data_IF_466620680181
#
_entry.id   IF_466620680181
#
_cell.length_a   1.000
_cell.length_b   1.000
_cell.length_c   1.000
_cell.angle_alpha   90.00
_cell.angle_beta   90.00
_cell.angle_gamma   90.00
#
_symmetry.space_group_name_H-M   'P 1'
#
loop_
_entity.id
_entity.type
_entity.pdbx_description
1 polymer ?
#
# COMPACT_ATOMS: atom_id res chain seq x y z
N UNK A 1 -0.78 -11.58 0.90
CA UNK A 1 -0.85 -10.11 1.59
C UNK A 1 -2.14 -10.44 2.35
N UNK A 2 -2.57 -10.12 3.44
CA UNK A 2 -3.73 -10.08 4.59
C UNK A 2 -3.17 -8.58 5.44
N UNK A 3 -4.52 -8.21 5.89
CA UNK A 3 -3.69 -7.39 6.88
C UNK A 3 -4.63 -7.91 8.37
N UNK A 4 -3.38 -7.06 8.93
CA UNK A 4 -3.24 -7.72 10.29
C UNK A 4 -3.51 -6.78 11.70
N UNK A 5 -3.46 -5.11 11.38
CA UNK A 5 -3.77 -4.11 12.02
C UNK A 5 -4.96 -3.06 11.41
N UNK A 6 -6.09 -2.76 11.77
CA UNK A 6 -6.95 -2.07 11.10
C UNK A 6 -7.11 -0.80 12.25
N UNK A 7 -6.93 0.10 12.18
CA UNK A 7 -7.45 1.26 12.38
C UNK A 7 -8.50 2.85 11.94
N UNK A 8 -8.88 3.43 12.20
CA UNK A 8 -9.41 4.23 11.52
C UNK A 8 -8.18 5.97 11.17
N UNK A 9 -7.89 5.37 9.82
CA UNK A 9 -7.07 6.21 8.96
C UNK A 9 -6.26 5.35 8.85
N UNK A 10 -5.57 4.38 8.86
CA UNK A 10 -4.07 3.57 9.53
C UNK A 10 -4.90 2.02 9.11
N UNK A 11 -3.36 1.08 8.46
CA UNK A 11 -3.88 0.02 8.51
C UNK A 11 -2.39 -0.48 7.78
N UNK A 12 -2.00 -2.05 8.63
CA UNK A 12 -1.27 -2.74 8.52
C UNK A 12 -1.04 -4.32 7.61
N UNK A 13 -0.59 -4.45 6.82
CA UNK A 13 -0.17 -5.65 5.83
C UNK A 13 0.75 -6.32 5.77
N UNK A 14 0.69 -7.68 6.32
CA UNK A 14 1.53 -8.88 6.05
C UNK A 14 1.93 -8.46 4.73
N UNK A 15 3.61 -8.86 4.19
CA UNK A 15 3.41 -9.04 2.82
C UNK A 15 4.71 -9.76 2.33
N UNK A 16 4.94 -10.96 1.32
CA UNK A 16 6.06 -11.43 1.14
C UNK A 16 6.13 -11.97 -0.24
N UNK A 17 7.36 -11.60 -1.14
CA UNK A 17 6.99 -11.85 -2.18
C UNK A 17 7.85 -12.94 -2.65
N UNK A 18 7.34 -14.22 -3.29
CA UNK A 18 8.20 -15.43 -3.42
C UNK A 18 8.43 -15.45 -5.34
N UNK A 19 8.68 -16.68 -5.49
CA UNK A 19 9.08 -17.01 -6.73
C UNK A 19 8.19 -16.90 -8.18
N UNK A 20 6.92 -16.08 -7.56
CA UNK A 20 5.49 -16.33 -8.40
C UNK A 20 5.83 -14.29 -9.10
N UNK A 21 6.71 -13.70 -8.25
CA UNK A 21 6.89 -12.52 -8.64
C UNK A 21 8.32 -11.97 -8.79
N UNK A 22 9.14 -12.72 -9.35
CA UNK A 22 10.43 -12.58 -10.31
C UNK A 22 10.38 -11.91 -11.07
N UNK A 23 11.08 -10.91 -11.93
CA UNK A 23 11.08 -10.80 -12.99
C UNK A 23 12.07 -11.78 -13.61
N UNK A 24 12.60 -11.22 -15.08
CA UNK A 24 13.68 -12.43 -16.26
C UNK A 24 15.01 -12.37 -15.40
N UNK A 25 15.45 -11.51 -14.67
CA UNK A 25 16.80 -11.40 -14.48
C UNK A 25 17.00 -12.07 -12.93
N UNK A 26 15.54 -12.52 -12.14
CA UNK A 26 15.94 -13.32 -10.87
C UNK A 26 15.49 -12.07 -9.70
N UNK A 27 14.96 -10.91 -10.12
CA UNK A 27 14.98 -10.15 -8.71
C UNK A 27 13.33 -10.00 -8.55
N UNK A 28 12.90 -9.61 -7.55
CA UNK A 28 11.24 -9.20 -7.23
C UNK A 28 11.20 -8.29 -8.05
N UNK A 29 9.87 -8.57 -9.10
CA UNK A 29 9.32 -7.08 -9.94
C UNK A 29 8.96 -6.25 -9.00
N UNK A 30 9.26 -4.83 -9.65
CA UNK A 30 9.20 -3.71 -9.47
C UNK A 30 7.60 -3.88 -9.11
N UNK A 31 6.52 -4.09 -9.75
CA UNK A 31 4.68 -4.68 -9.74
C UNK A 31 4.83 -4.82 -8.62
N UNK A 32 5.16 -6.14 -7.99
CA UNK A 32 4.95 -6.35 -6.28
C UNK A 32 4.85 -5.65 -5.73
N UNK A 33 5.93 -4.41 -5.10
CA UNK A 33 5.51 -3.59 -4.29
C UNK A 33 4.53 -2.36 -4.94
N UNK A 34 4.40 -2.24 -6.23
CA UNK A 34 3.59 -1.62 -6.70
C UNK A 34 2.32 -2.03 -6.18
N UNK A 35 1.34 -3.39 -6.30
CA UNK A 35 0.17 -3.93 -5.94
C UNK A 35 0.24 -3.55 -4.68
N UNK A 36 1.35 -3.74 -3.85
CA UNK A 36 1.14 -3.96 -2.29
C UNK A 36 0.83 -2.79 -2.16
N UNK A 37 1.60 -1.54 -1.96
CA UNK A 37 1.72 0.03 -1.65
C UNK A 37 0.20 0.37 -2.08
N UNK A 38 -0.61 0.11 -3.63
CA UNK A 38 -1.80 0.80 -4.06
C UNK A 38 -2.71 0.08 -3.02
N UNK A 39 -2.22 -1.20 -2.91
CA UNK A 39 -3.55 -1.72 -2.04
C UNK A 39 -3.56 -1.24 -0.47
N UNK A 40 -2.65 -1.07 0.51
CA UNK A 40 -2.59 0.00 1.97
C UNK A 40 -3.01 0.68 1.54
N UNK A 41 -2.60 1.63 0.55
CA UNK A 41 -2.80 3.20 0.95
C UNK A 41 -4.71 3.55 0.36
N UNK A 42 -5.21 2.80 -0.53
CA UNK A 42 -6.31 2.53 -1.03
C UNK A 42 -7.15 2.14 0.23
N UNK A 43 -7.40 1.02 0.82
CA UNK A 43 -7.16 0.45 2.21
C UNK A 43 -7.33 1.20 3.45
N UNK A 44 -6.54 2.14 3.44
CA UNK A 44 -5.92 2.99 4.62
C UNK A 44 -7.47 4.43 4.59
N UNK A 45 -7.59 4.64 3.14
CA UNK A 45 -8.66 5.04 2.77
C UNK A 45 -9.90 4.99 3.05
N UNK A 46 -10.40 3.70 2.58
CA UNK A 46 -11.31 2.88 3.01
C UNK A 46 -11.87 2.62 4.27
N UNK A 47 -10.68 2.57 5.23
CA UNK A 47 -11.05 3.15 6.74
C UNK A 47 -11.53 4.42 7.11
N UNK A 48 -11.63 5.38 6.60
CA UNK A 48 -12.74 6.38 6.77
C UNK A 48 -13.40 6.70 5.85
N UNK A 49 -14.10 5.58 4.77
CA UNK A 49 -15.78 5.85 4.28
C UNK A 49 -16.32 5.10 5.44
N UNK A 50 -17.63 5.66 4.91
CA UNK A 50 -18.94 4.93 5.56
C UNK A 50 -19.76 3.99 4.51
N UNK A 51 -19.95 3.13 5.00
CA UNK A 51 -20.82 1.53 4.53
C UNK A 51 -21.35 2.30 2.97
N UNK A 52 -21.02 1.27 1.82
CA UNK A 52 -21.74 1.82 0.97
C UNK A 52 -20.78 2.89 -0.23
N UNK A 53 -19.68 3.25 0.89
CA UNK A 53 -18.92 4.19 -0.27
C UNK A 53 -17.66 3.76 -0.31
N UNK A 54 -17.36 3.97 -1.70
CA UNK A 54 -16.14 3.31 -2.45
C UNK A 54 -14.96 4.31 -2.93
N UNK A 55 -14.02 3.45 -3.51
CA UNK A 55 -12.83 4.67 -4.00
C UNK A 55 -12.40 3.93 -5.16
N UNK A 56 -11.63 4.57 -5.60
CA UNK A 56 -10.86 4.78 -7.06
C UNK A 56 -9.68 5.22 -6.69
N UNK A 57 -8.11 4.89 -6.59
CA UNK A 57 -6.79 5.37 -6.97
C UNK A 57 -7.07 5.90 -8.34
N UNK A 58 -6.91 7.22 -8.12
CA UNK A 58 -6.46 7.97 -9.22
C UNK A 58 -4.60 8.76 -9.77
N UNK A 59 -4.35 8.62 -8.62
CA UNK A 59 -2.97 8.60 -8.54
C UNK A 59 -1.84 7.85 -7.74
N UNK A 60 -0.56 7.61 -8.19
CA UNK A 60 -0.09 6.57 -7.11
C UNK A 60 1.62 7.01 -7.48
N UNK A 61 1.96 7.84 -6.55
CA UNK A 61 3.65 7.88 -6.97
C UNK A 61 4.51 7.53 -5.83
N UNK A 62 5.15 6.03 -6.66
CA UNK A 62 6.11 5.44 -5.76
C UNK A 62 7.58 5.37 -5.93
N UNK A 63 8.16 5.74 -4.81
CA UNK A 63 9.83 5.47 -4.47
C UNK A 63 10.35 4.32 -4.06
N UNK A 64 11.10 3.63 -5.38
CA UNK A 64 11.92 1.95 -4.93
C UNK A 64 12.90 2.56 -4.45
N UNK A 65 13.06 1.96 -3.05
CA UNK A 65 14.43 2.53 -2.29
C UNK A 65 15.59 1.28 -1.92
N UNK A 66 14.77 0.09 -2.08
CA UNK A 66 15.16 -0.97 -2.25
C UNK A 66 14.99 -2.64 -2.91
N UNK A 67 15.85 -3.11 -3.36
CA UNK A 67 14.82 -4.34 -4.23
C UNK A 67 14.26 -4.92 -3.08
N UNK A 68 13.39 -5.53 -2.98
CA UNK A 68 12.30 -6.16 -2.09
C UNK A 68 13.20 -7.70 -2.07
N UNK A 69 12.81 -7.91 -1.16
CA UNK A 69 14.00 -9.37 -0.78
C UNK A 69 12.72 -10.57 -1.34
N UNK A 70 13.59 -12.07 -1.52
CA UNK A 70 12.55 -12.92 -1.87
C UNK A 70 12.19 -13.63 -0.74
N UNK A 71 11.09 -14.13 -0.32
CA UNK A 71 10.88 -14.86 0.77
C UNK A 71 10.76 -14.22 2.54
N UNK A 72 11.04 -13.09 2.14
CA UNK A 72 10.82 -12.35 3.58
C UNK A 72 9.58 -11.83 4.06
N UNK A 73 9.38 -12.21 5.16
CA UNK A 73 7.99 -11.29 5.45
C UNK A 73 8.58 -9.45 5.95
N UNK A 74 7.48 -8.75 5.10
CA UNK A 74 7.36 -7.32 5.27
C UNK A 74 6.45 -7.09 6.02
N UNK A 75 6.37 -5.70 5.97
CA UNK A 75 5.07 -5.11 6.98
C UNK A 75 5.37 -3.52 5.99
N UNK A 76 3.83 -3.73 5.62
CA UNK A 76 3.25 -2.25 4.56
C UNK A 76 2.48 -1.71 5.47
N UNK A 77 2.39 -0.35 5.47
CA UNK A 77 1.88 0.56 6.53
C UNK A 77 0.83 1.32 5.30
N UNK A 78 -0.45 1.68 5.38
CA UNK A 78 -1.06 2.85 4.61
C UNK A 78 -1.28 3.59 6.04
N UNK A 79 -1.24 5.11 5.98
CA UNK A 79 -2.09 5.72 6.71
C UNK A 79 -3.05 7.41 5.52
N UNK A 80 -3.60 7.81 6.25
CA UNK A 80 -4.42 8.71 5.87
C UNK A 80 -3.92 10.06 5.94
N UNK A 81 -3.29 10.98 4.95
CA UNK A 81 -2.80 12.14 5.28
C UNK A 81 -3.90 12.84 5.03
N UNK A 82 -5.09 13.14 4.43
CA UNK A 82 -6.06 14.22 4.32
C UNK A 82 -6.78 13.36 3.57
N UNK A 83 -7.73 14.16 4.19
CA UNK A 83 -9.61 13.56 3.49
C UNK A 83 -10.13 14.71 3.15
N UNK A 84 -11.02 14.78 2.22
CA UNK A 84 -11.68 15.80 1.92
C UNK A 84 -13.05 15.05 1.27
N UNK A 85 -13.88 16.45 0.57
CA UNK A 85 -15.46 15.49 0.28
C UNK A 85 -15.42 14.38 -1.11
N UNK A 86 -14.20 14.81 -1.84
CA UNK A 86 -14.37 14.13 -2.94
C UNK A 86 -13.32 13.56 -3.36
N UNK A 87 -12.08 13.71 -2.47
CA UNK A 87 -10.84 12.79 -2.55
C UNK A 87 -10.02 12.44 -1.08
N UNK A 88 -9.23 11.25 -0.88
CA UNK A 88 -8.34 11.15 0.56
C UNK A 88 -7.25 10.84 -0.39
N UNK A 89 -6.29 11.78 0.56
CA UNK A 89 -5.05 11.60 0.25
C UNK A 89 -4.31 10.47 1.53
N UNK A 90 -3.66 9.23 1.03
CA UNK A 90 -2.56 8.59 1.81
C UNK A 90 -1.53 8.22 1.10
N UNK A 91 -0.66 7.90 2.37
CA UNK A 91 0.85 7.63 2.16
C UNK A 91 0.93 5.78 2.50
N UNK A 92 1.81 5.38 1.75
CA UNK A 92 2.32 3.88 2.04
C UNK A 92 3.64 3.74 2.26
N UNK A 93 3.81 2.90 2.98
CA UNK A 93 5.50 1.94 2.82
C UNK A 93 5.38 0.75 3.24
N UNK A 94 6.41 0.13 2.58
CA UNK A 94 7.30 -1.22 3.09
C UNK A 94 8.43 -1.29 3.59
N UNK A 95 8.36 -1.77 4.66
CA UNK A 95 9.50 -2.00 6.15
C UNK A 95 9.81 -3.29 6.54
N UNK A 96 10.83 -3.89 6.90
CA UNK A 96 11.26 -4.76 7.66
C UNK A 96 10.55 -4.63 9.00
N UNK A 97 11.17 -5.68 9.70
CA UNK A 97 10.98 -5.84 11.21
C UNK A 97 11.83 -4.77 11.75
N UNK A 98 13.11 -4.51 11.38
CA UNK A 98 13.55 -3.62 11.48
C UNK A 98 13.72 -1.87 11.46
N UNK A 99 13.03 -1.70 10.57
CA UNK A 99 11.91 -0.33 10.45
C UNK A 99 12.88 -0.02 9.04
N UNK A 100 13.58 -0.93 8.39
CA UNK A 100 13.94 -0.90 7.21
C UNK A 100 13.23 -0.33 5.90
N UNK A 101 13.19 0.88 5.17
CA UNK A 101 12.33 1.23 4.40
C UNK A 101 13.09 0.56 2.64
N UNK A 102 11.81 -0.29 2.13
CA UNK A 102 12.21 -0.54 1.02
C UNK A 102 11.38 0.03 -0.10
N UNK A 103 10.09 0.66 0.02
CA UNK A 103 9.69 1.59 -0.42
C UNK A 103 8.28 2.54 -0.48
N UNK A 104 8.28 3.20 -0.70
CA UNK A 104 7.32 4.68 -0.24
C UNK A 104 6.62 4.89 -1.48
N UNK A 105 5.19 5.16 -1.47
CA UNK A 105 4.27 5.81 -2.20
C UNK A 105 3.22 6.94 -1.06
N UNK A 106 3.06 7.86 -2.19
CA UNK A 106 1.42 8.71 -2.02
C UNK A 106 0.68 7.90 -3.14
N UNK A 107 -0.58 8.62 -2.78
CA UNK A 107 -1.76 8.46 -3.47
C UNK A 107 -3.22 8.93 -3.36
N UNK A 108 -3.95 9.46 -4.23
CA UNK A 108 -4.83 9.82 -4.33
C UNK A 108 -5.85 9.09 -4.11
N UNK A 109 -7.02 8.98 -3.94
CA UNK A 109 -8.43 8.52 -4.45
C UNK A 109 -9.12 8.87 -4.17
N UNK A 110 -10.31 8.55 -5.20
CA UNK A 110 -11.30 9.54 -5.73
C UNK A 110 -12.57 8.71 -4.81
N UNK A 111 -13.04 9.31 -4.15
CA UNK A 111 -14.30 9.05 -3.07
C UNK A 111 -15.30 8.38 -4.16
N UNK A 112 -16.30 7.29 -3.98
CA UNK A 112 -17.28 7.01 -5.01
C UNK A 112 -18.37 6.98 -4.20
N UNK A 113 -19.31 7.45 -4.22
CA UNK A 113 -21.05 7.68 -3.69
C UNK A 113 -21.98 7.22 -5.11
N UNK A 114 -22.06 6.32 -4.07
CA UNK A 114 -24.11 5.76 -5.22
C UNK A 114 -24.72 6.63 -5.20
#
# INVERSE_FOLDING_TARGET
MAPYEVTLGSIHFKAKADQRHLNPLGGVHGGFAATVLDSVTGCAVHTMLEAGVGYGTIDLNIKMCRPIPQNKELIAIGTVINMSKNLGISEGKIIDEEGKLYAHATATCMIIRA
#
